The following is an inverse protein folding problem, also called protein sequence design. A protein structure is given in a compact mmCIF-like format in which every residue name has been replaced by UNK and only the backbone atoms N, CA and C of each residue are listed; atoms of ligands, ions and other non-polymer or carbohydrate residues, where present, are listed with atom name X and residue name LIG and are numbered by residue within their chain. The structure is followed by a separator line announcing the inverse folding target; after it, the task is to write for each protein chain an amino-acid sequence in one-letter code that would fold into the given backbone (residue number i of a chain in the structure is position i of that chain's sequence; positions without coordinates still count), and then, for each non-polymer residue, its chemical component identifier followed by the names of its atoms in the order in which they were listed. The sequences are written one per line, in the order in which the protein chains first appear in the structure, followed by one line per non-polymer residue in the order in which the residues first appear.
data_IF_652140467070
#
_entry.id   IF_652140467070
#
_cell.length_a   1.000
_cell.length_b   1.000
_cell.length_c   1.000
_cell.angle_alpha   90.00
_cell.angle_beta   90.00
_cell.angle_gamma   90.00
#
_symmetry.space_group_name_H-M   'P 1'
#
loop_
_entity.id
_entity.type
_entity.pdbx_description
1 polymer ?
#
# COMPACT_ATOMS: atom_id res chain seq x y z
N UNK A 1 1.53 -12.16 15.76
CA UNK A 1 2.22 -11.66 14.74
C UNK A 1 2.00 -11.84 13.00
N UNK A 2 0.78 -11.75 12.64
CA UNK A 2 1.07 -10.91 10.71
C UNK A 2 1.03 -9.96 10.84
N UNK A 3 2.38 -9.56 10.68
CA UNK A 3 2.24 -7.80 10.44
C UNK A 3 1.80 -7.60 8.51
N UNK A 4 0.56 -6.77 9.03
CA UNK A 4 -0.33 -6.66 7.53
C UNK A 4 0.64 -5.90 6.99
N UNK A 5 0.40 -6.51 5.62
CA UNK A 5 2.04 -5.75 4.60
C UNK A 5 1.24 -4.70 4.51
N UNK A 6 0.15 -3.68 4.99
CA UNK A 6 -0.71 -2.03 4.83
C UNK A 6 0.35 -1.30 5.61
N UNK A 7 0.47 -2.20 6.51
CA UNK A 7 1.29 -1.26 8.14
C UNK A 7 3.07 -1.42 7.26
N UNK A 8 3.31 -2.17 6.76
CA UNK A 8 5.07 -1.89 6.37
C UNK A 8 4.54 -0.85 5.11
N UNK A 9 3.80 -1.01 4.29
CA UNK A 9 3.53 -0.33 3.09
C UNK A 9 3.18 1.49 3.84
N UNK A 10 2.56 1.53 4.54
CA UNK A 10 2.50 2.82 5.62
C UNK A 10 3.96 3.32 5.96
N UNK A 11 4.34 2.63 6.66
CA UNK A 11 5.76 3.07 7.25
C UNK A 11 6.69 3.74 6.11
N UNK A 12 6.92 2.78 5.29
CA UNK A 12 7.59 3.08 3.76
C UNK A 12 7.15 4.31 3.37
N UNK A 13 5.57 4.39 2.85
CA UNK A 13 5.33 5.58 2.42
C UNK A 13 4.90 6.76 3.13
N UNK A 14 5.28 6.62 4.56
CA UNK A 14 6.08 8.15 5.61
C UNK A 14 7.16 8.57 5.51
N UNK A 15 8.18 7.60 5.02
CA UNK A 15 9.16 8.37 4.64
C UNK A 15 9.03 8.92 3.18
N UNK A 16 8.57 8.30 2.20
CA UNK A 16 8.52 8.99 0.63
C UNK A 16 7.49 10.20 0.59
N UNK A 17 6.29 10.25 1.20
CA UNK A 17 5.25 11.00 0.93
C UNK A 17 5.55 12.72 1.31
N UNK A 18 6.56 12.89 2.01
CA UNK A 18 7.25 14.49 1.98
C UNK A 18 8.18 14.33 0.23
N UNK A 19 8.79 13.56 -0.33
CA UNK A 19 9.13 13.65 -1.43
C UNK A 19 8.00 14.22 -2.74
N UNK A 20 7.32 13.18 -2.24
CA UNK A 20 5.68 13.32 -3.40
C UNK A 20 5.07 14.92 -3.03
N UNK A 21 5.42 15.47 -1.96
CA UNK A 21 4.16 16.32 -1.78
C UNK A 21 4.82 17.33 -0.74
N UNK A 22 5.91 18.37 -1.17
CA UNK A 22 6.96 19.13 -1.09
C UNK A 22 5.96 20.34 -0.71
N UNK A 23 5.02 21.03 -0.70
CA UNK A 23 4.33 21.67 -1.10
C UNK A 23 3.24 21.64 0.35
N UNK A 24 3.22 20.21 0.96
CA UNK A 24 2.42 19.97 1.78
C UNK A 24 2.73 20.18 3.26
N UNK A 25 4.00 20.06 3.27
CA UNK A 25 4.91 19.59 4.35
C UNK A 25 5.07 18.80 5.17
N UNK A 26 5.63 18.39 6.17
CA UNK A 26 5.72 17.44 7.31
C UNK A 26 4.20 16.49 7.03
N UNK A 27 4.48 15.44 6.72
CA UNK A 27 3.08 14.29 7.08
C UNK A 27 3.54 14.05 8.56
N UNK A 28 2.13 14.28 9.16
CA UNK A 28 2.07 14.26 10.68
C UNK A 28 1.76 12.87 11.36
N UNK A 29 0.48 12.48 9.96
CA UNK A 29 0.05 10.59 10.35
C UNK A 29 -0.32 10.40 8.94
N UNK A 30 -1.07 9.04 9.12
CA UNK A 30 -1.14 8.46 7.81
C UNK A 30 -2.42 7.70 9.03
N UNK A 31 -3.19 7.18 8.34
CA UNK A 31 -4.71 6.67 8.77
C UNK A 31 -5.51 5.44 7.71
N UNK A 32 -5.81 4.41 8.23
CA UNK A 32 -6.52 3.38 7.77
C UNK A 32 -7.77 4.15 7.95
N UNK A 33 -8.68 4.14 6.62
CA UNK A 33 -9.57 4.52 6.36
C UNK A 33 -10.48 3.49 6.05
N UNK A 34 -10.48 2.82 4.90
CA UNK A 34 -11.38 1.73 4.14
C UNK A 34 -10.19 0.82 4.25
N UNK A 35 -10.88 -0.43 3.84
CA UNK A 35 -10.56 -2.19 3.42
C UNK A 35 -11.72 -2.66 3.06
N UNK A 36 -11.88 -2.61 1.42
CA UNK A 36 -12.33 -3.50 0.04
C UNK A 36 -11.50 -4.99 0.38
N UNK A 37 -12.26 -6.08 0.53
CA UNK A 37 -11.69 -7.52 -0.12
C UNK A 37 -12.02 -7.20 -1.43
N UNK A 38 -11.04 -7.62 -2.43
CA UNK A 38 -12.15 -8.72 -3.92
C UNK A 38 -11.29 -10.03 -3.88
N UNK A 39 -11.90 -10.63 -4.90
CA UNK A 39 -11.36 -11.71 -5.43
C UNK A 39 -9.34 -12.38 -5.83
N UNK A 40 -9.10 -11.18 -6.50
CA UNK A 40 -7.42 -10.90 -6.88
C UNK A 40 -6.70 -9.75 -5.66
N UNK A 41 -7.54 -8.95 -4.93
CA UNK A 41 -6.64 -8.04 -4.34
C UNK A 41 -7.32 -7.80 -2.64
N UNK A 42 -6.87 -6.68 -1.99
CA UNK A 42 -7.25 -6.23 -0.79
C UNK A 42 -7.23 -4.47 -1.65
N UNK A 43 -8.03 -3.85 -1.60
CA UNK A 43 -8.22 -2.32 -1.47
C UNK A 43 -8.03 -1.77 -0.56
N UNK A 44 -6.88 -1.14 -0.05
CA UNK A 44 -6.58 0.14 1.55
C UNK A 44 -7.08 1.25 0.73
N UNK A 45 -7.61 2.36 1.66
CA UNK A 45 -7.85 3.47 1.39
C UNK A 45 -7.26 4.12 2.67
N UNK A 46 -6.39 5.01 2.58
CA UNK A 46 -5.48 5.84 3.49
C UNK A 46 -5.52 7.16 3.49
N UNK A 47 -5.63 7.74 4.43
CA UNK A 47 -5.49 9.42 4.23
C UNK A 47 -3.81 9.77 5.24
N UNK A 48 -3.44 10.77 4.18
CA UNK A 48 -2.14 10.98 5.32
C UNK A 48 -2.39 12.38 5.80
N UNK A 49 -1.90 12.85 6.51
CA UNK A 49 -2.30 14.45 7.01
C UNK A 49 -1.12 15.38 7.08
N UNK A 50 -0.95 16.54 6.16
CA UNK A 50 0.20 16.93 6.23
C UNK A 50 -0.31 18.46 6.90
N UNK A 51 0.57 18.99 7.24
CA UNK A 51 0.92 20.77 7.99
C UNK A 51 -0.87 21.31 7.18
N UNK A 52 -0.40 21.52 5.73
CA UNK A 52 -1.10 22.27 4.85
C UNK A 52 -2.29 21.73 4.31
N UNK A 53 -2.61 20.39 4.34
CA UNK A 53 -3.65 20.00 3.56
C UNK A 53 -3.62 18.45 4.18
N UNK A 54 -4.10 17.73 3.19
CA UNK A 54 -4.24 16.45 3.54
C UNK A 54 -4.74 15.35 2.25
N UNK A 55 -4.17 14.31 2.18
CA UNK A 55 -4.04 13.52 1.12
C UNK A 55 -4.52 11.94 0.81
N UNK A 56 -5.45 11.70 0.25
CA UNK A 56 -6.14 9.86 0.16
C UNK A 56 -5.32 9.31 -0.63
N UNK A 57 -4.96 8.13 -0.67
CA UNK A 57 -4.45 7.18 -0.84
C UNK A 57 -4.84 6.04 -0.81
N UNK A 58 -5.07 5.20 -2.18
CA UNK A 58 -5.25 4.28 -2.38
C UNK A 58 -4.32 2.85 -2.82
N UNK A 59 -4.23 2.01 -1.92
CA UNK A 59 -2.95 0.97 -1.84
C UNK A 59 -3.91 -0.45 -2.32
N UNK A 60 -3.25 -1.46 -3.19
CA UNK A 60 -3.98 -2.14 -3.92
C UNK A 60 -2.94 -3.56 -3.26
N UNK A 61 -3.23 -4.63 -2.82
CA UNK A 61 -2.14 -5.78 -2.57
C UNK A 61 -3.24 -7.00 -3.00
N UNK A 62 -1.90 -7.01 -4.25
CA UNK A 62 -2.66 -8.55 -4.78
C UNK A 62 -2.41 -9.46 -3.64
N UNK A 63 -3.55 -10.29 -3.91
CA UNK A 63 -2.91 -11.75 -3.15
C UNK A 63 -1.77 -12.83 -4.42
N UNK A 64 -0.95 -13.33 -3.37
CA UNK A 64 0.07 -13.74 -4.33
C UNK A 64 -0.75 -15.33 -5.12
N UNK A 65 -0.43 -14.91 -6.23
CA UNK A 65 -1.01 -16.19 -7.20
C UNK A 65 0.13 -17.55 -6.63
N UNK A 66 -0.75 -18.21 -6.16
CA UNK A 66 -0.13 -19.74 -5.50
C UNK A 66 0.40 -20.00 -6.87
N UNK A 67 1.96 -20.51 -6.89
CA UNK A 67 2.66 -20.96 -7.79
C UNK A 67 2.18 -21.94 -8.55
N UNK A 68 0.85 -22.34 -8.42
CA UNK A 68 0.39 -23.38 -9.46
C UNK A 68 -0.40 -22.70 -10.75
N UNK A 69 -0.66 -21.30 -10.62
CA UNK A 69 -0.74 -20.18 -11.87
C UNK A 69 0.12 -19.69 -12.85
N UNK A 70 1.30 -20.20 -12.75
CA UNK A 70 2.56 -19.73 -13.39
C UNK A 70 2.70 -21.08 -14.66
N UNK A 71 2.44 -20.80 -16.10
CA UNK A 71 2.59 -21.72 -16.91
C UNK A 71 3.91 -21.98 -17.13
N UNK A 72 4.51 -20.88 -17.32
CA UNK A 72 6.00 -20.94 -17.47
C UNK A 72 7.84 -21.43 -17.06
N UNK A 73 7.05 -22.81 -16.04
CA UNK A 73 8.23 -23.21 -15.06
C UNK A 73 8.20 -24.94 -15.61
N UNK A 74 8.19 -25.12 -16.99
CA UNK A 74 8.23 -26.28 -17.00
C UNK A 74 9.07 -26.42 -18.42
N UNK A 75 10.59 -25.79 -18.64
CA UNK A 75 11.71 -25.83 -19.25
C UNK A 75 12.73 -24.97 -18.89
N UNK A 76 14.15 -25.80 -18.65
CA UNK A 76 14.56 -26.76 -19.31
C UNK A 76 15.26 -27.20 -18.30
N UNK A 77 15.44 -28.77 -18.89
CA UNK A 77 16.65 -29.72 -18.69
C UNK A 77 17.19 -29.69 -19.32
#
# INVERSE_FOLDING_TARGET
MAENAVDQIFAQLRGTLAEYYPHLGVCRAIRLVGHTPKVSHYTYEAVAEFTHGQVRIACKVYRGRTAKDNPKTHAAR
#
